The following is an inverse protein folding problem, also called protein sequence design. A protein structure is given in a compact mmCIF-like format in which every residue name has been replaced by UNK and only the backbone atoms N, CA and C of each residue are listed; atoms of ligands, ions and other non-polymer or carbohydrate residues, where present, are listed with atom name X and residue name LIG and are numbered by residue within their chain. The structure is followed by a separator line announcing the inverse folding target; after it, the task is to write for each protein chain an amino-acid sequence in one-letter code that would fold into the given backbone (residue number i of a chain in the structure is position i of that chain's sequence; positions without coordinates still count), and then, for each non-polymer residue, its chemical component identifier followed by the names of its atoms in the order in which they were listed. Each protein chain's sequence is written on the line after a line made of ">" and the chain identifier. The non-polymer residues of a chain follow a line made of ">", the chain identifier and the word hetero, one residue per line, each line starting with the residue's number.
data_IF_709445418192
#
_entry.id   IF_709445418192
#
_cell.length_a   1.000
_cell.length_b   1.000
_cell.length_c   1.000
_cell.angle_alpha   90.00
_cell.angle_beta   90.00
_cell.angle_gamma   90.00
#
_symmetry.space_group_name_H-M   'P 1'
#
loop_
_entity.id
_entity.type
_entity.pdbx_description
1 polymer ?
#
# COMPACT_ATOMS: atom_id res chain seq x y z
N UNK A 1 -3.16 -3.82 24.33
CA UNK A 1 -2.08 -3.51 22.97
C UNK A 1 -2.62 -3.76 21.88
N UNK A 2 -3.66 -2.24 21.19
CA UNK A 2 -4.13 -2.58 19.91
C UNK A 2 -4.18 -1.18 19.09
N UNK A 3 -3.23 -0.35 19.68
CA UNK A 3 -3.14 0.83 19.15
C UNK A 3 -2.10 0.67 17.99
N UNK A 4 -1.29 0.00 17.98
CA UNK A 4 -0.05 0.25 16.96
C UNK A 4 -0.53 -0.51 15.75
N UNK A 5 -1.85 -1.40 15.44
CA UNK A 5 -2.11 -2.11 14.44
C UNK A 5 -2.76 -1.13 13.83
N UNK A 6 -4.06 -0.41 14.06
CA UNK A 6 -4.96 0.43 13.61
C UNK A 6 -3.60 1.68 13.16
N UNK A 7 -3.35 2.12 13.86
CA UNK A 7 -2.30 3.65 13.37
C UNK A 7 -1.29 3.24 12.56
N UNK A 8 -0.99 1.70 12.07
CA UNK A 8 -0.55 1.37 11.76
C UNK A 8 -0.77 1.08 10.10
N UNK A 9 -2.15 0.79 10.36
CA UNK A 9 -2.56 0.89 9.01
C UNK A 9 -3.26 2.34 8.21
N UNK A 10 -3.69 3.12 8.97
CA UNK A 10 -3.94 4.61 8.70
C UNK A 10 -2.43 5.38 7.97
N UNK A 11 -1.10 5.02 9.05
CA UNK A 11 -0.20 5.38 7.90
C UNK A 11 0.58 4.53 7.09
N UNK A 12 -0.32 3.39 6.50
CA UNK A 12 0.11 2.94 5.85
C UNK A 12 -0.93 3.42 4.31
N UNK A 13 -2.76 3.47 4.49
CA UNK A 13 -3.24 4.27 4.00
C UNK A 13 -2.62 5.40 3.21
N UNK A 14 -2.21 6.29 3.81
CA UNK A 14 -2.15 7.89 4.16
C UNK A 14 -0.88 7.56 2.83
N UNK A 15 0.22 7.01 3.85
CA UNK A 15 1.53 6.69 2.68
C UNK A 15 1.21 5.98 1.54
N UNK A 16 0.56 5.16 1.08
CA UNK A 16 -0.44 4.30 0.31
C UNK A 16 -0.81 5.54 -0.76
N UNK A 17 -1.81 5.96 -0.34
CA UNK A 17 -2.86 7.51 -1.44
C UNK A 17 -1.85 8.09 -1.71
N UNK A 18 -0.98 8.77 -0.79
CA UNK A 18 0.35 10.17 -1.28
C UNK A 18 1.07 9.65 -2.30
N UNK A 19 1.58 8.65 -1.98
CA UNK A 19 2.38 7.61 -3.43
C UNK A 19 1.47 7.14 -4.65
N UNK A 20 0.27 6.63 -4.77
CA UNK A 20 -0.46 6.43 -5.32
C UNK A 20 -0.91 7.56 -5.89
N UNK A 21 -0.74 8.94 -5.85
CA UNK A 21 -1.23 10.04 -6.63
C UNK A 21 0.20 9.70 -8.12
N UNK A 22 1.06 9.26 -7.54
CA UNK A 22 3.14 9.31 -8.55
C UNK A 22 2.66 8.30 -9.09
N UNK A 23 2.49 7.13 -8.02
CA UNK A 23 2.44 5.62 -8.78
C UNK A 23 1.68 4.76 -8.24
N UNK A 24 0.56 4.39 -9.30
CA UNK A 24 -0.30 3.25 -9.02
C UNK A 24 -0.13 2.23 -8.20
N UNK A 25 1.08 1.65 -8.55
CA UNK A 25 1.67 0.04 -8.39
C UNK A 25 2.99 0.58 -7.11
N UNK A 26 2.98 0.11 -5.88
CA UNK A 26 3.83 0.49 -5.15
C UNK A 26 4.67 -0.52 -4.03
N UNK A 27 5.82 -0.94 -3.87
CA UNK A 27 6.24 -2.12 -3.30
C UNK A 27 6.35 -2.73 -1.84
N UNK A 28 5.57 -3.32 -1.37
CA UNK A 28 5.41 -3.71 -0.18
C UNK A 28 6.87 -3.41 0.47
N UNK A 29 8.03 -3.06 0.18
CA UNK A 29 9.62 -2.79 0.56
C UNK A 29 9.50 -1.23 0.93
N UNK A 30 8.00 -0.55 -0.15
CA UNK A 30 8.41 0.97 -0.17
C UNK A 30 7.40 1.17 1.25
N UNK A 31 6.65 0.43 1.20
CA UNK A 31 5.42 0.43 2.46
C UNK A 31 6.15 0.40 3.70
N UNK A 32 7.29 -0.38 3.87
CA UNK A 32 7.93 -0.73 5.23
C UNK A 32 9.18 0.94 5.17
N UNK A 33 8.84 1.69 4.37
CA UNK A 33 9.88 2.43 4.32
C UNK A 33 8.97 3.73 5.36
N UNK A 34 7.46 3.92 5.46
CA UNK A 34 6.61 4.70 5.56
C UNK A 34 6.51 4.87 7.21
N UNK A 35 6.67 3.68 7.90
CA UNK A 35 6.93 3.27 9.24
C UNK A 35 8.15 2.75 9.43
N UNK A 36 9.15 3.06 9.68
CA UNK A 36 10.41 2.29 10.08
C UNK A 36 10.65 1.47 11.54
N UNK A 37 9.58 2.19 12.39
CA UNK A 37 9.55 1.24 13.53
C UNK A 37 8.69 0.43 13.79
N UNK A 38 7.49 -0.19 12.98
CA UNK A 38 6.89 -0.99 12.52
C UNK A 38 7.59 -2.42 12.18
N UNK A 39 7.20 -3.54 12.74
CA UNK A 39 8.07 -4.79 12.35
C UNK A 39 7.23 -4.87 10.91
N UNK A 40 8.11 -5.16 9.86
CA UNK A 40 7.88 -5.69 8.82
C UNK A 40 6.37 -6.71 8.39
N UNK A 41 6.57 -7.87 9.33
CA UNK A 41 5.33 -8.65 9.86
C UNK A 41 4.18 -8.27 9.82
N UNK A 42 3.81 -6.80 10.48
CA UNK A 42 3.05 -5.77 11.03
C UNK A 42 2.22 -5.48 9.96
N UNK A 43 3.20 -4.57 9.16
CA UNK A 43 2.84 -4.05 7.87
C UNK A 43 2.38 -4.71 7.19
N UNK A 44 3.25 -5.98 6.62
CA UNK A 44 2.17 -6.78 6.02
C UNK A 44 1.40 -7.57 5.89
N UNK A 45 0.69 -7.91 7.46
CA UNK A 45 -0.49 -8.16 7.97
C UNK A 45 -1.35 -6.81 7.91
N UNK A 46 -1.16 -5.95 8.10
CA UNK A 46 -1.85 -4.32 7.83
C UNK A 46 -2.13 -4.24 6.55
N UNK A 47 -1.28 -4.21 5.70
CA UNK A 47 -1.53 -3.99 4.32
C UNK A 47 -2.26 -5.17 3.56
N UNK A 48 -2.23 -6.63 3.61
CA UNK A 48 -2.85 -7.71 3.92
C UNK A 48 -4.11 -7.42 3.88
N UNK A 49 -4.73 -6.76 5.25
CA UNK A 49 -5.99 -6.54 5.60
C UNK A 49 -6.72 -5.61 5.17
N UNK A 50 -5.97 -4.47 4.99
CA UNK A 50 -6.59 -3.04 4.03
C UNK A 50 -6.77 -4.08 2.31
N UNK A 51 -6.22 -5.14 1.85
CA UNK A 51 -6.53 -5.62 0.84
C UNK A 51 -7.75 -6.43 0.54
N UNK A 52 -7.68 -6.94 1.79
CA UNK A 52 -9.28 -7.29 2.12
C UNK A 52 -10.11 -6.68 2.46
N UNK A 53 -9.88 -5.65 2.90
CA UNK A 53 -11.15 -4.36 2.94
C UNK A 53 -11.59 -3.77 1.77
N UNK A 54 -10.48 -4.39 1.03
CA UNK A 54 -10.79 -3.32 -0.77
C UNK A 54 -10.06 -2.09 -0.39
N UNK A 55 -9.40 -1.60 0.04
CA UNK A 55 -8.63 -0.20 0.42
C UNK A 55 -7.51 -0.25 -0.58
N UNK A 56 -7.22 -1.50 -0.62
CA UNK A 56 -5.63 -1.48 -1.19
C UNK A 56 -5.77 -2.92 -2.51
N UNK A 57 -5.13 -3.00 -3.36
CA UNK A 57 -4.92 -3.89 -4.04
C UNK A 57 -3.73 -4.59 -4.15
N UNK A 58 -3.86 -6.38 -3.77
CA UNK A 58 -2.52 -6.79 -4.06
C UNK A 58 -2.10 -7.22 -5.36
N UNK A 59 -0.59 -6.57 -5.74
CA UNK A 59 -0.43 -7.13 -7.15
C UNK A 59 0.86 -8.07 -7.13
N UNK A 60 0.73 -9.54 -7.46
CA UNK A 60 2.31 -9.98 -7.28
C UNK A 60 2.84 -10.29 -8.81
N UNK A 61 3.93 -9.71 -8.88
CA UNK A 61 4.86 -9.41 -10.16
C UNK A 61 6.38 -10.38 -9.88
N UNK A 62 6.07 -11.68 -9.95
CA UNK A 62 7.10 -12.53 -9.63
C UNK A 62 7.43 -13.23 -8.59
N UNK A 63 9.14 -12.49 -7.94
CA UNK A 63 9.36 -12.62 -7.14
C UNK A 63 9.05 -11.55 -5.86
N UNK A 64 8.32 -10.23 -6.13
CA UNK A 64 8.12 -9.72 -5.50
C UNK A 64 6.53 -8.82 -5.20
N UNK A 65 6.14 -8.38 -4.11
CA UNK A 65 4.91 -8.42 -3.79
C UNK A 65 4.95 -6.85 -4.01
N UNK A 66 3.45 -6.16 -4.79
CA UNK A 66 3.43 -4.68 -5.26
C UNK A 66 1.94 -4.58 -4.41
N UNK A 67 1.72 -3.10 -3.63
CA UNK A 67 -0.02 -3.07 -3.24
C UNK A 67 0.07 -1.77 -3.95
N UNK A 68 -1.52 -1.14 -4.73
CA UNK A 68 -1.96 -0.60 -5.38
C UNK A 68 -2.93 0.04 -4.30
N UNK A 69 -3.32 1.72 -4.68
CA UNK A 69 -5.04 1.89 -4.41
C UNK A 69 -5.77 1.86 -5.19
N UNK A 70 -6.95 1.41 -4.76
CA UNK A 70 -7.78 0.87 -5.99
C UNK A 70 -8.75 2.49 -5.74
N UNK A 71 -8.91 2.48 -7.43
CA UNK A 71 -9.37 4.31 -7.60
C UNK A 71 -8.47 5.18 -8.51
N UNK A 72 -7.10 4.99 -7.75
CA UNK A 72 -5.71 5.76 -8.04
C UNK A 72 -5.44 5.34 -9.59
N UNK A 73 -5.50 4.60 -9.50
CA UNK A 73 -4.88 3.08 -11.07
C UNK A 73 -6.25 3.97 -12.22
N UNK A 74 -7.53 4.58 -12.09
CA UNK A 74 -8.17 4.68 -13.25
C UNK A 74 -7.94 6.30 -13.80
N UNK A 75 -7.37 6.45 -13.20
CA UNK A 75 -6.61 8.21 -13.56
C UNK A 75 -5.68 8.17 -13.80
N UNK A 76 -4.86 7.32 -14.13
CA UNK A 76 -2.92 7.25 -14.00
C UNK A 76 -2.39 6.26 -15.63
N UNK A 77 -3.40 5.39 -15.34
CA UNK A 77 -2.83 4.26 -16.52
C UNK A 77 -3.26 5.45 -18.19
N UNK A 78 -4.45 5.76 -17.58
CA UNK A 78 -5.02 7.07 -19.08
C UNK A 78 -3.68 7.92 -19.48
N UNK A 79 -3.16 8.53 -18.70
CA UNK A 79 -1.88 9.46 -18.70
C UNK A 79 -0.49 9.03 -19.26
N UNK A 80 -0.29 7.66 -19.07
CA UNK A 80 1.19 7.55 -19.60
C UNK A 80 1.29 6.66 -20.94
N UNK A 81 0.00 7.03 -21.83
CA UNK A 81 -0.22 6.77 -23.45
C UNK A 81 -0.20 8.21 -23.90
N UNK A 82 0.80 8.86 -24.23
CA UNK A 82 0.81 10.05 -24.91
C UNK A 82 2.27 9.87 -25.90
#
# INVERSE_FOLDING_TARGET
>A
MAANMEELKQKILEFATKKAAHKSKMYIKDLYKADPDAKPREIKKAANELVKEGKLEYFSSGSTVMYGVPGFGKGLEEAFEE
#
